data_IF_498597129975
#
_entry.id   IF_498597129975
#
_cell.length_a   1.000
_cell.length_b   1.000
_cell.length_c   1.000
_cell.angle_alpha   90.00
_cell.angle_beta   90.00
_cell.angle_gamma   90.00
#
_symmetry.space_group_name_H-M   'P 1'
#
loop_
_entity.id
_entity.type
_entity.pdbx_description
1 polymer ?
#
# COMPACT_ATOMS: atom_id res chain seq x y z
N UNK A 1 24.41 -13.55 8.81
CA UNK A 1 22.88 -13.31 8.28
C UNK A 1 22.37 -13.84 9.45
N UNK A 2 22.59 -15.03 10.43
CA UNK A 2 21.95 -15.26 11.40
C UNK A 2 21.44 -13.61 12.37
N UNK A 3 22.83 -13.19 12.66
CA UNK A 3 23.26 -12.34 13.70
C UNK A 3 22.58 -10.81 13.06
N UNK A 4 21.96 -10.47 11.90
CA UNK A 4 21.93 -9.45 11.12
C UNK A 4 20.73 -9.63 11.21
N UNK A 5 20.10 -10.74 11.45
CA UNK A 5 18.44 -11.00 11.00
C UNK A 5 17.80 -10.55 12.99
N UNK A 6 18.18 -11.26 13.60
CA UNK A 6 18.10 -10.99 15.14
C UNK A 6 18.40 -9.56 15.70
N UNK A 7 19.67 -8.88 14.95
CA UNK A 7 19.96 -7.15 15.34
C UNK A 7 18.92 -6.18 14.75
N UNK A 8 18.07 -6.66 13.62
CA UNK A 8 17.40 -6.06 13.03
C UNK A 8 15.60 -6.34 14.22
N UNK A 9 15.30 -7.71 14.42
CA UNK A 9 14.54 -7.83 15.10
C UNK A 9 14.19 -6.57 16.25
N UNK A 10 15.04 -7.09 16.79
CA UNK A 10 15.66 -6.39 18.58
C UNK A 10 15.35 -4.84 18.43
N UNK A 11 16.16 -4.27 16.94
CA UNK A 11 15.87 -2.53 16.61
C UNK A 11 14.08 -2.62 15.76
N UNK A 12 12.84 -3.83 15.71
CA UNK A 12 12.11 -3.66 15.29
C UNK A 12 10.78 -3.10 16.37
N UNK A 13 11.38 -3.70 17.87
CA UNK A 13 10.77 -3.44 18.74
C UNK A 13 10.84 -1.95 19.50
N UNK A 14 11.66 -1.37 19.67
CA UNK A 14 11.50 -0.15 20.15
C UNK A 14 10.94 0.87 18.74
N UNK A 15 11.19 0.39 17.66
CA UNK A 15 10.76 1.21 16.68
C UNK A 15 8.91 1.37 16.81
N UNK A 16 8.58 0.09 16.68
CA UNK A 16 7.06 -0.44 16.89
C UNK A 16 6.74 0.17 18.10
N UNK A 17 6.89 0.33 19.49
CA UNK A 17 6.59 1.08 20.38
C UNK A 17 6.54 2.50 20.27
N UNK A 18 7.67 2.99 19.75
CA UNK A 18 7.65 4.41 19.04
C UNK A 18 6.73 5.00 18.08
N UNK A 19 6.35 4.46 17.21
CA UNK A 19 5.33 4.38 16.01
C UNK A 19 4.29 4.20 16.89
N UNK A 20 3.69 3.12 17.67
CA UNK A 20 2.21 3.00 18.45
C UNK A 20 2.05 3.80 19.63
N UNK A 21 2.93 4.20 20.19
CA UNK A 21 2.88 6.00 20.79
C UNK A 21 2.63 6.93 20.38
N UNK A 22 3.21 7.15 19.07
CA UNK A 22 2.86 8.64 18.45
C UNK A 22 1.57 8.37 17.46
N UNK A 23 1.12 7.35 17.66
CA UNK A 23 -0.15 6.87 16.89
C UNK A 23 -1.55 7.00 17.81
N UNK A 24 -1.31 6.30 18.98
CA UNK A 24 -1.87 6.69 20.27
C UNK A 24 -2.50 7.83 20.69
N UNK A 25 -0.96 8.69 20.51
CA UNK A 25 -1.28 10.21 21.13
C UNK A 25 -1.92 10.88 20.04
N UNK A 26 -1.51 10.76 18.63
CA UNK A 26 -2.45 11.52 17.46
C UNK A 26 -3.76 11.11 17.90
N UNK A 27 -4.05 10.19 18.05
CA UNK A 27 -5.88 9.91 18.01
C UNK A 27 -6.22 10.03 19.35
N UNK A 28 -5.39 10.55 20.41
CA UNK A 28 -6.07 11.50 21.66
C UNK A 28 -6.53 12.28 21.45
N UNK A 29 -5.04 13.58 20.66
CA UNK A 29 -5.86 14.75 20.53
C UNK A 29 -6.44 14.54 19.38
N UNK A 30 -7.10 13.92 18.62
CA UNK A 30 -8.05 14.12 17.41
C UNK A 30 -9.22 14.87 18.66
N UNK A 31 -9.92 15.61 17.69
CA UNK A 31 -11.38 16.83 18.49
C UNK A 31 -12.51 15.90 18.56
N UNK A 32 -13.17 15.54 19.64
CA UNK A 32 -14.29 14.55 19.74
C UNK A 32 -13.90 13.73 20.42
N UNK A 33 -14.78 13.20 21.57
CA UNK A 33 -15.01 12.16 22.07
C UNK A 33 -15.75 10.96 21.78
N UNK A 34 -14.98 9.90 21.75
CA UNK A 34 -15.66 8.51 20.81
C UNK A 34 -16.77 7.94 21.11
N UNK A 35 -17.05 8.27 23.24
CA UNK A 35 -17.62 7.72 23.41
C UNK A 35 -18.95 8.52 22.93
N UNK A 36 -19.01 9.80 23.18
CA UNK A 36 -20.21 10.72 22.64
C UNK A 36 -20.65 10.38 21.10
N UNK A 37 -20.04 10.42 20.39
CA UNK A 37 -19.90 9.93 18.81
C UNK A 37 -21.01 8.91 18.66
N UNK A 38 -20.19 7.54 19.29
CA UNK A 38 -21.57 6.37 19.58
C UNK A 38 -22.86 6.34 20.40
N UNK A 39 -22.61 7.02 21.44
CA UNK A 39 -23.47 7.41 21.84
C UNK A 39 -24.94 8.31 21.11
N UNK A 40 -24.13 9.42 20.34
CA UNK A 40 -24.88 9.56 18.99
C UNK A 40 -25.65 9.56 17.73
N UNK A 41 -24.56 8.52 17.48
CA UNK A 41 -24.96 7.77 16.49
C UNK A 41 -25.85 6.17 16.56
N UNK A 42 -26.10 5.93 17.49
CA UNK A 42 -27.07 4.98 18.59
C UNK A 42 -28.10 5.51 18.60
N UNK A 43 -28.61 6.66 19.11
CA UNK A 43 -29.72 6.99 19.15
C UNK A 43 -29.90 8.24 18.04
N UNK A 44 -29.89 7.99 16.78
CA UNK A 44 -29.96 8.41 15.78
C UNK A 44 -30.00 9.81 15.24
N UNK A 45 -28.73 10.32 15.91
CA UNK A 45 -28.14 11.53 15.50
C UNK A 45 -28.85 12.43 16.42
N UNK A 46 -29.55 12.66 17.36
CA UNK A 46 -30.30 13.58 18.17
C UNK A 46 -29.80 14.24 19.79
N UNK A 47 -28.83 14.49 18.94
CA UNK A 47 -27.63 16.11 19.85
C UNK A 47 -28.36 17.08 19.51
N UNK A 48 -29.30 17.06 19.64
CA UNK A 48 -29.95 18.97 19.20
C UNK A 48 -31.13 19.50 20.86
N UNK A 49 -31.61 20.60 21.07
CA UNK A 49 -32.06 21.16 21.60
C UNK A 49 -33.85 20.72 21.61
N UNK A 50 -34.06 19.80 22.31
CA UNK A 50 -35.73 18.83 22.26
C UNK A 50 -34.86 17.57 22.67
N UNK A 51 -34.40 17.23 23.21
CA UNK A 51 -33.74 16.05 23.75
C UNK A 51 -35.20 16.19 25.10
N UNK A 52 -35.83 14.84 25.75
CA UNK A 52 -35.94 14.60 26.99
C UNK A 52 -34.64 14.12 27.91
N UNK A 53 -34.97 14.61 28.98
CA UNK A 53 -34.05 14.58 30.04
C UNK A 53 -34.11 13.24 30.75
N UNK A 54 -34.84 12.26 30.45
CA UNK A 54 -34.66 10.73 30.48
C UNK A 54 -33.79 10.36 29.56
N UNK A 55 -34.03 10.62 28.05
CA UNK A 55 -32.90 10.50 27.23
C UNK A 55 -31.49 10.90 27.50
N UNK A 56 -31.33 12.02 27.92
CA UNK A 56 -29.86 12.34 27.81
C UNK A 56 -28.95 11.68 29.27
N UNK A 57 -29.80 11.24 30.35
CA UNK A 57 -29.60 10.39 31.35
C UNK A 57 -29.46 9.34 31.05
N UNK A 58 -29.89 8.08 29.77
CA UNK A 58 -29.13 7.33 29.30
C UNK A 58 -28.30 7.34 28.19
N UNK A 59 -27.85 8.53 27.90
CA UNK A 59 -27.25 8.59 26.93
C UNK A 59 -25.71 8.92 28.10
N UNK A 60 -25.68 9.76 28.33
CA UNK A 60 -24.76 9.67 29.82
C UNK A 60 -24.25 8.39 30.38
N UNK A 61 -25.34 7.38 30.69
CA UNK A 61 -25.03 6.38 31.40
C UNK A 61 -24.28 5.29 30.75
N UNK A 62 -24.95 5.15 29.24
CA UNK A 62 -24.30 4.26 27.85
C UNK A 62 -22.73 5.24 27.90
N UNK A 63 -23.09 6.31 27.63
CA UNK A 63 -21.39 7.00 27.45
C UNK A 63 -20.54 6.66 28.64
N UNK A 64 -20.33 6.47 30.17
CA UNK A 64 -19.73 6.05 31.30
C UNK A 64 -19.95 4.49 31.15
N UNK A 65 -20.53 3.85 30.75
CA UNK A 65 -20.60 2.57 30.54
C UNK A 65 -19.44 2.18 29.20
N UNK A 66 -19.52 2.80 28.69
CA UNK A 66 -18.48 2.53 27.70
C UNK A 66 -17.26 3.45 27.45
N UNK A 67 -16.90 4.44 28.50
CA UNK A 67 -15.54 5.00 29.29
C UNK A 67 -15.36 4.03 29.71
N UNK A 68 -16.10 3.55 30.29
CA UNK A 68 -15.33 2.31 31.50
C UNK A 68 -14.96 1.05 30.88
N UNK A 69 -15.84 0.43 29.79
CA UNK A 69 -15.76 -0.62 29.26
C UNK A 69 -14.30 -0.50 28.35
N UNK A 70 -13.96 0.13 27.75
CA UNK A 70 -12.67 0.66 27.00
C UNK A 70 -11.12 1.15 28.02
N UNK A 71 -11.46 1.66 29.06
CA UNK A 71 -10.75 2.04 30.07
C UNK A 71 -10.55 3.53 29.54
N UNK A 72 -10.92 4.46 29.02
CA UNK A 72 -11.24 5.51 28.56
C UNK A 72 -11.00 6.76 29.54
N UNK A 73 -11.63 6.29 31.03
CA UNK A 73 -11.75 6.97 32.45
C UNK A 73 -10.21 6.72 33.09
N UNK A 74 -8.95 5.89 32.25
CA UNK A 74 -7.83 5.75 33.14
C UNK A 74 -6.75 6.74 32.75
N UNK A 75 -5.77 6.70 33.88
CA UNK A 75 -4.92 7.49 32.78
C UNK A 75 -4.16 6.97 31.33
N UNK A 76 -3.71 7.96 30.87
CA UNK A 76 -3.36 7.71 29.55
C UNK A 76 -2.28 6.55 29.57
N UNK A 77 -1.45 6.22 30.59
CA UNK A 77 -0.26 4.97 30.25
C UNK A 77 -0.93 3.67 30.24
N UNK A 78 -2.16 4.15 31.24
CA UNK A 78 -3.25 2.24 31.23
C UNK A 78 -3.99 2.06 30.23
N UNK A 79 -4.27 3.17 29.66
CA UNK A 79 -5.19 3.28 28.00
C UNK A 79 -4.08 2.67 27.30
N UNK A 80 -3.06 3.11 27.09
CA UNK A 80 -1.88 2.63 26.35
C UNK A 80 -1.73 1.27 26.63
N UNK A 81 -1.36 0.49 27.68
CA UNK A 81 -0.80 -0.88 28.19
C UNK A 81 -2.39 -1.75 27.98
N UNK A 82 -3.88 -0.82 27.76
CA UNK A 82 -4.72 -1.97 27.59
C UNK A 82 -4.81 -2.17 26.08
N UNK A 83 -4.41 -0.61 25.46
CA UNK A 83 -4.50 -0.74 23.88
C UNK A 83 -3.71 -2.01 23.16
N UNK A 84 -1.92 -1.72 23.84
CA UNK A 84 -0.85 -2.65 23.28
C UNK A 84 -1.69 -4.36 23.85
N UNK A 85 -2.13 -4.45 24.90
CA UNK A 85 -2.73 -5.69 25.47
C UNK A 85 -3.57 -6.20 24.28
N UNK A 86 -4.75 -5.29 23.82
CA UNK A 86 -5.55 -5.76 22.60
C UNK A 86 -4.71 -5.96 21.26
N UNK A 87 -3.98 -5.27 20.88
CA UNK A 87 -3.33 -5.56 20.10
C UNK A 87 -2.13 -6.93 19.44
N UNK A 88 -1.35 -6.88 20.69
CA UNK A 88 -0.86 -8.37 20.76
C UNK A 88 -2.00 -9.97 21.14
N UNK A 89 -3.15 -8.99 21.29
CA UNK A 89 -4.03 -10.20 21.21
C UNK A 89 -5.00 -10.29 19.72
N UNK A 90 -4.91 -9.50 19.15
CA UNK A 90 -5.83 -9.14 18.49
C UNK A 90 -7.38 -8.67 17.99
N UNK A 91 -7.28 -8.58 19.75
CA UNK A 91 -8.50 -7.72 20.04
C UNK A 91 -9.28 -6.72 20.11
N UNK A 92 -9.48 -6.35 18.45
CA UNK A 92 -10.12 -5.06 18.43
C UNK A 92 -10.57 -4.02 18.56
N UNK A 93 -11.82 -5.23 19.29
CA UNK A 93 -13.38 -4.98 19.56
C UNK A 93 -13.74 -4.52 18.45
N UNK A 94 -15.43 -4.43 18.57
CA UNK A 94 -16.37 -4.30 17.40
C UNK A 94 -15.94 -2.54 16.53
N UNK A 95 -16.25 -2.62 15.22
CA UNK A 95 -16.51 -1.20 14.74
C UNK A 95 -17.36 -0.31 15.18
N UNK A 96 -17.21 0.77 15.22
CA UNK A 96 -19.04 1.83 15.98
C UNK A 96 -19.75 2.35 13.87
N UNK A 97 -19.11 1.51 13.20
CA UNK A 97 -19.95 2.00 12.35
C UNK A 97 -21.12 0.88 11.64
N UNK A 98 -20.68 -0.17 12.25
CA UNK A 98 -21.36 -1.51 12.04
C UNK A 98 -21.56 -2.32 12.82
N UNK A 99 -21.18 -2.47 14.44
CA UNK A 99 -20.89 -3.24 15.12
C UNK A 99 -20.37 -4.80 14.50
N UNK A 100 -19.22 -4.93 13.39
CA UNK A 100 -19.07 -5.80 13.20
C UNK A 100 -17.49 -6.19 13.55
N UNK A 101 -16.73 -6.94 14.05
CA UNK A 101 -15.21 -7.23 14.16
C UNK A 101 -14.59 -6.68 13.54
N UNK A 102 -13.55 -5.67 14.22
CA UNK A 102 -12.50 -5.27 13.22
C UNK A 102 -11.70 -6.02 12.48
N UNK A 103 -10.99 -7.04 13.32
CA UNK A 103 -10.26 -7.71 12.94
C UNK A 103 -10.55 -8.55 11.84
N UNK A 104 -11.62 -9.13 11.93
CA UNK A 104 -12.61 -9.71 10.12
C UNK A 104 -12.70 -9.10 9.23
N UNK A 105 -13.08 -7.52 9.23
CA UNK A 105 -12.56 -6.57 8.44
C UNK A 105 -11.75 -6.27 7.78
N UNK A 106 -10.67 -6.07 8.16
CA UNK A 106 -9.35 -6.64 8.35
C UNK A 106 -8.55 -7.35 7.38
N UNK A 107 -8.93 -8.39 7.77
CA UNK A 107 -8.50 -9.69 7.61
C UNK A 107 -9.56 -10.17 5.80
N UNK A 108 -10.37 -9.78 6.01
CA UNK A 108 -11.12 -9.71 4.64
C UNK A 108 -10.47 -8.80 3.47
N UNK A 109 -10.33 -7.84 3.73
CA UNK A 109 -9.60 -6.70 3.20
C UNK A 109 -8.28 -6.45 2.16
N UNK A 110 -7.10 -7.36 3.50
CA UNK A 110 -5.71 -7.20 3.09
C UNK A 110 -5.54 -7.84 1.89
N UNK A 111 -6.00 -9.15 1.63
CA UNK A 111 -5.94 -9.93 0.49
C UNK A 111 -5.84 -9.21 -0.75
N UNK A 112 -7.00 -8.03 -1.14
CA UNK A 112 -7.17 -7.53 -2.16
C UNK A 112 -6.13 -6.52 -1.41
N UNK A 113 -5.93 -5.42 -0.78
CA UNK A 113 -4.62 -4.45 -1.15
C UNK A 113 -3.63 -4.81 -1.39
N UNK A 114 -3.02 -5.85 -1.02
CA UNK A 114 -2.04 -7.03 -1.36
C UNK A 114 -2.03 -7.28 -2.61
N UNK A 115 -2.84 -7.67 -3.25
CA UNK A 115 -2.90 -7.95 -4.88
C UNK A 115 -2.93 -6.96 -5.59
N UNK A 116 -3.26 -6.15 -5.60
CA UNK A 116 -3.78 -4.62 -6.35
C UNK A 116 -2.32 -4.06 -6.46
N UNK A 117 -1.82 -3.47 -5.27
CA UNK A 117 0.12 -3.07 -4.93
C UNK A 117 0.84 -4.31 -5.76
N UNK A 118 1.10 -5.64 -5.48
CA UNK A 118 1.80 -6.25 -5.70
C UNK A 118 1.62 -6.70 -7.76
N UNK A 119 0.34 -6.42 -8.34
CA UNK A 119 -0.06 -6.17 -9.39
C UNK A 119 1.05 -5.35 -10.19
N UNK A 120 0.73 -3.58 -9.24
CA UNK A 120 0.63 -2.69 -9.82
C UNK A 120 2.11 -2.52 -10.13
N UNK A 121 2.94 -2.93 -8.90
CA UNK A 121 4.50 -2.90 -8.75
C UNK A 121 5.35 -4.06 -9.71
N UNK A 122 4.76 -5.33 -9.78
CA UNK A 122 4.82 -6.10 -10.86
C UNK A 122 4.88 -5.44 -12.42
N UNK A 123 3.91 -4.77 -13.04
CA UNK A 123 3.74 -4.18 -14.13
C UNK A 123 4.58 -2.71 -14.25
N UNK A 124 4.82 -2.14 -13.13
CA UNK A 124 5.87 -1.21 -13.16
C UNK A 124 7.32 -1.73 -14.00
N UNK A 125 7.71 -3.14 -13.11
CA UNK A 125 8.84 -3.40 -13.39
C UNK A 125 8.94 -4.32 -14.86
N UNK A 126 7.83 -4.98 -15.13
CA UNK A 126 7.35 -5.43 -16.41
C UNK A 126 7.40 -4.62 -17.68
N UNK A 127 7.09 -3.05 -17.61
CA UNK A 127 7.14 -1.99 -18.91
C UNK A 127 8.68 -1.20 -18.34
N UNK A 128 8.76 -0.62 -17.25
CA UNK A 128 9.98 0.20 -17.05
C UNK A 128 11.43 -0.47 -17.47
N UNK A 129 11.74 -2.19 -17.28
CA UNK A 129 12.94 -2.46 -17.52
C UNK A 129 13.13 -2.52 -19.24
N UNK A 130 12.46 -3.16 -19.58
CA UNK A 130 12.48 -2.92 -20.97
C UNK A 130 12.62 -1.58 -21.76
N UNK A 131 11.73 -0.49 -21.58
CA UNK A 131 11.60 0.81 -21.41
C UNK A 131 13.00 1.18 -20.66
N UNK A 132 13.48 1.18 -20.22
CA UNK A 132 14.56 1.73 -19.57
C UNK A 132 16.54 0.94 -20.27
N UNK A 133 16.27 -0.41 -20.94
CA UNK A 133 16.82 -1.17 -21.61
C UNK A 133 17.00 -0.28 -23.22
N UNK A 134 15.89 -0.09 -23.73
CA UNK A 134 16.09 0.18 -24.73
C UNK A 134 16.34 1.43 -25.11
N UNK A 135 16.08 2.22 -24.59
CA UNK A 135 16.74 3.92 -24.06
C UNK A 135 17.87 4.24 -24.11
N UNK A 136 18.80 2.64 -23.09
CA UNK A 136 20.06 3.12 -22.47
C UNK A 136 20.78 2.07 -24.29
N UNK A 137 20.09 1.71 -24.86
CA UNK A 137 20.99 0.86 -26.23
C UNK A 137 20.76 2.18 -27.55
N UNK A 138 19.72 2.84 -27.35
CA UNK A 138 19.43 3.74 -28.40
C UNK A 138 19.95 5.53 -27.85
N UNK A 139 21.15 5.55 -27.36
CA UNK A 139 20.53 6.65 -26.51
C UNK A 139 20.30 7.76 -28.00
N UNK A 140 19.99 9.12 -27.45
CA UNK A 140 19.74 10.35 -28.54
C UNK A 140 18.86 10.27 -29.37
N UNK A 141 18.50 9.04 -29.87
CA UNK A 141 17.35 8.28 -30.90
C UNK A 141 16.48 9.11 -30.58
N UNK A 142 15.59 9.74 -31.75
CA UNK A 142 14.04 10.23 -31.03
C UNK A 142 13.31 9.58 -31.15
N UNK A 143 12.84 8.03 -31.00
CA UNK A 143 12.47 7.11 -29.68
C UNK A 143 13.05 7.07 -28.89
N UNK A 144 13.97 7.13 -28.10
CA UNK A 144 14.22 7.53 -26.66
C UNK A 144 13.76 8.77 -26.17
N UNK A 145 14.17 9.77 -27.23
CA UNK A 145 13.54 11.10 -26.64
C UNK A 145 11.97 11.05 -26.75
N UNK A 146 10.97 10.49 -27.55
CA UNK A 146 9.87 10.18 -27.45
C UNK A 146 9.18 9.03 -26.14
N UNK A 147 9.99 8.46 -26.27
CA UNK A 147 9.64 7.72 -24.75
C UNK A 147 9.87 8.00 -23.66
N UNK A 148 10.86 9.11 -23.05
CA UNK A 148 11.23 10.06 -22.55
C UNK A 148 9.89 11.23 -22.23
N UNK A 149 9.83 11.52 -23.42
CA UNK A 149 8.65 12.65 -23.17
C UNK A 149 7.42 11.97 -22.60
N UNK A 150 6.85 10.82 -23.29
CA UNK A 150 5.61 10.01 -22.87
C UNK A 150 5.89 9.77 -21.89
N UNK A 151 7.10 9.27 -21.12
CA UNK A 151 6.97 9.16 -19.27
C UNK A 151 6.74 10.41 -18.54
N UNK A 152 7.38 11.22 -18.90
CA UNK A 152 7.18 12.48 -18.45
C UNK A 152 5.73 13.16 -18.41
N UNK A 153 5.04 12.74 -19.25
CA UNK A 153 3.54 13.37 -19.40
C UNK A 153 2.89 12.51 -18.72
N UNK A 154 2.81 11.05 -18.63
CA UNK A 154 2.59 10.49 -18.01
C UNK A 154 2.45 10.61 -16.08
N UNK A 155 4.20 11.30 -15.74
CA UNK A 155 4.49 11.07 -14.62
C UNK A 155 3.72 13.11 -13.95
N UNK A 156 3.35 13.84 -15.42
CA UNK A 156 2.96 15.04 -14.72
C UNK A 156 1.25 14.62 -14.76
N UNK A 157 0.25 13.85 -15.01
CA UNK A 157 -0.94 13.53 -14.97
C UNK A 157 -1.30 13.24 -13.67
N UNK A 158 -2.07 14.05 -12.53
CA UNK A 158 -2.17 13.66 -11.36
C UNK A 158 -3.27 12.60 -11.31
N UNK A 159 -3.07 11.45 -10.09
CA UNK A 159 -3.89 9.95 -10.35
C UNK A 159 -5.23 10.28 -10.06
N UNK A 160 -5.96 11.49 -9.33
CA UNK A 160 -7.02 11.15 -8.97
C UNK A 160 -7.74 11.79 -10.44
N UNK A 161 -7.55 12.54 -11.01
CA UNK A 161 -7.67 13.13 -12.10
C UNK A 161 -8.08 12.18 -13.24
N UNK A 162 -6.45 11.14 -13.54
CA UNK A 162 -6.37 9.84 -14.76
C UNK A 162 -7.58 9.21 -14.10
N UNK A 163 -7.88 9.00 -12.50
CA UNK A 163 -8.64 7.63 -12.43
C UNK A 163 -10.12 7.92 -12.94
N UNK A 164 -10.44 9.41 -12.30
CA UNK A 164 -11.94 10.08 -12.49
C UNK A 164 -12.18 10.02 -13.87
N UNK A 165 -11.17 10.70 -14.82
CA UNK A 165 -11.30 11.03 -15.54
C UNK A 165 -11.50 9.04 -16.79
N UNK A 166 -10.84 8.36 -16.33
CA UNK A 166 -10.76 6.79 -16.59
C UNK A 166 -12.50 6.36 -16.71
N UNK A 167 -12.83 6.44 -14.99
CA UNK A 167 -14.37 6.35 -15.26
C UNK A 167 -15.38 6.86 -15.92
N UNK A 168 -15.00 8.23 -16.21
CA UNK A 168 -15.91 8.86 -17.06
C UNK A 168 -16.21 8.38 -18.45
N UNK A 169 -14.58 8.38 -19.12
CA UNK A 169 -14.41 7.84 -20.39
C UNK A 169 -14.43 6.82 -20.87
N UNK A 170 -13.87 5.61 -20.37
CA UNK A 170 -13.70 4.52 -20.32
C UNK A 170 -14.34 3.45 -19.86
N UNK A 171 -15.11 4.17 -18.73
CA UNK A 171 -16.06 2.92 -18.05
C UNK A 171 -17.32 3.32 -17.67
N UNK A 172 -17.56 4.87 -18.07
CA UNK A 172 -18.93 5.19 -18.21
C UNK A 172 -19.91 4.85 -19.32
N UNK A 173 -21.19 4.11 -19.62
CA UNK A 173 -21.96 4.05 -20.43
C UNK A 173 -22.01 5.33 -21.60
N UNK A 174 -21.45 6.59 -20.69
CA UNK A 174 -22.06 7.69 -21.93
C UNK A 174 -21.29 7.71 -22.72
N UNK A 175 -19.84 7.02 -23.02
CA UNK A 175 -18.61 7.38 -23.90
C UNK A 175 -18.42 5.84 -24.35
N UNK A 176 -17.72 5.04 -23.90
CA UNK A 176 -16.67 3.96 -23.79
C UNK A 176 -16.74 2.95 -22.75
N UNK A 177 -17.73 1.85 -22.89
CA UNK A 177 -17.82 0.50 -21.97
C UNK A 177 -16.34 -0.20 -22.19
N UNK A 178 -15.58 0.32 -21.86
CA UNK A 178 -14.75 -1.11 -21.89
C UNK A 178 -14.17 -1.74 -20.90
N UNK A 179 -14.31 -1.04 -19.82
CA UNK A 179 -14.13 -1.60 -18.32
C UNK A 179 -15.24 -1.46 -17.29
N UNK A 180 -15.11 -1.89 -16.12
CA UNK A 180 -16.04 -2.05 -15.50
C UNK A 180 -15.52 -0.77 -14.44
N UNK A 181 -16.90 -0.30 -13.79
CA UNK A 181 -16.66 1.21 -12.65
C UNK A 181 -16.23 0.76 -12.07
N UNK A 182 -16.43 -0.18 -11.56
CA UNK A 182 -15.83 -0.58 -9.94
C UNK A 182 -15.86 -2.07 -9.11
N UNK A 183 -15.69 -2.66 -8.15
CA UNK A 183 -15.48 -3.84 -7.20
C UNK A 183 -14.53 -4.76 -8.32
N UNK A 184 -14.62 -5.93 -7.42
CA UNK A 184 -13.38 -6.85 -8.02
C UNK A 184 -14.16 -8.09 -8.63
N UNK A 185 -15.92 -7.93 -9.24
CA UNK A 185 -16.39 -9.16 -9.88
C UNK A 185 -17.35 -8.76 -10.50
N UNK A 186 -18.04 -9.06 -11.14
CA UNK A 186 -19.31 -8.81 -12.17
C UNK A 186 -20.40 -8.94 -11.41
N UNK A 187 -21.84 -8.23 -11.71
CA UNK A 187 -22.72 -8.60 -10.89
C UNK A 187 -23.11 -9.82 -11.26
N UNK A 188 -23.36 -10.45 -12.21
CA UNK A 188 -23.69 -11.92 -12.58
C UNK A 188 -22.51 -12.88 -11.86
N UNK A 189 -21.28 -12.87 -11.21
CA UNK A 189 -20.73 -13.33 -10.36
C UNK A 189 -21.19 -14.67 -9.86
N UNK A 190 -20.27 -15.83 -10.20
CA UNK A 190 -21.22 -17.00 -9.72
C UNK A 190 -19.79 -17.48 -9.09
N UNK A 191 -19.97 -18.24 -7.38
CA UNK A 191 -19.05 -19.10 -7.20
C UNK A 191 -18.44 -20.48 -8.07
N UNK A 192 -19.86 -20.79 -9.07
CA UNK A 192 -19.90 -22.38 -9.54
C UNK A 192 -19.14 -22.04 -10.80
N UNK A 193 -18.86 -20.89 -11.38
CA UNK A 193 -18.00 -20.26 -12.32
C UNK A 193 -16.75 -21.40 -12.43
N UNK A 194 -16.20 -21.93 -13.80
CA UNK A 194 -14.93 -22.17 -13.94
C UNK A 194 -13.78 -21.48 -13.08
N UNK A 195 -13.01 -21.68 -12.87
CA UNK A 195 -11.58 -21.11 -12.72
C UNK A 195 -11.12 -19.76 -13.12
N UNK A 196 -10.56 -20.84 -14.81
CA UNK A 196 -10.56 -19.20 -15.69
C UNK A 196 -11.21 -18.29 -15.79
N UNK A 197 -13.01 -18.59 -15.88
CA UNK A 197 -13.58 -17.41 -16.14
C UNK A 197 -13.91 -16.30 -14.57
N UNK A 198 -13.36 -16.77 -13.65
CA UNK A 198 -13.13 -16.05 -12.37
C UNK A 198 -12.08 -15.07 -12.78
N UNK A 199 -11.04 -15.75 -12.63
CA UNK A 199 -9.57 -15.15 -13.30
C UNK A 199 -10.01 -14.03 -14.04
N UNK A 200 -10.39 -14.47 -15.06
CA UNK A 200 -10.55 -13.66 -16.19
C UNK A 200 -11.78 -12.06 -15.77
N UNK A 201 -12.95 -12.44 -14.97
CA UNK A 201 -13.51 -11.16 -14.20
C UNK A 201 -12.29 -10.31 -13.49
N UNK A 202 -12.04 -11.13 -12.44
CA UNK A 202 -11.10 -10.58 -11.75
C UNK A 202 -9.66 -9.70 -12.21
N UNK A 203 -9.60 -10.17 -13.44
CA UNK A 203 -8.32 -9.32 -14.10
C UNK A 203 -8.76 -8.08 -14.90
N UNK A 204 -10.37 -8.32 -15.17
CA UNK A 204 -10.88 -7.50 -16.54
C UNK A 204 -11.37 -5.99 -15.08
N UNK A 205 -11.46 -6.62 -14.00
CA UNK A 205 -11.96 -5.60 -13.01
C UNK A 205 -10.67 -4.46 -12.07
N UNK A 206 -9.89 -5.31 -12.08
CA UNK A 206 -8.35 -5.48 -11.93
C UNK A 206 -7.19 -4.26 -12.69
N UNK A 207 -7.56 -4.51 -14.26
CA UNK A 207 -6.59 -4.17 -15.16
C UNK A 207 -6.45 -2.90 -15.06
N UNK A 208 -8.05 -2.07 -15.41
CA UNK A 208 -7.53 -0.19 -15.18
C UNK A 208 -6.83 0.26 -13.86
N UNK A 209 -7.44 -0.34 -12.83
CA UNK A 209 -6.87 -0.04 -11.84
C UNK A 209 -5.62 -0.02 -11.35
N UNK A 210 -5.09 -1.06 -11.84
CA UNK A 210 -3.35 -1.56 -11.91
C UNK A 210 -2.92 -0.36 -12.56
N UNK A 211 -3.48 -0.51 -13.71
CA UNK A 211 -2.31 0.58 -14.76
C UNK A 211 -2.44 1.64 -14.11
N UNK A 212 -3.39 2.01 -13.48
CA UNK A 212 -3.46 3.69 -13.28
C UNK A 212 -2.39 3.46 -11.82
N UNK A 213 -2.45 2.57 -11.13
CA UNK A 213 -1.16 2.70 -9.96
C UNK A 213 0.00 2.98 -10.73
N UNK A 214 0.09 2.22 -11.71
CA UNK A 214 1.51 1.98 -11.88
C UNK A 214 2.23 2.72 -13.22
N UNK A 215 1.79 3.99 -13.70
CA UNK A 215 1.81 4.97 -14.80
C UNK A 215 3.25 5.92 -14.66
N UNK A 216 2.46 6.04 -13.29
CA UNK A 216 4.23 7.19 -12.96
C UNK A 216 5.56 6.71 -12.03
N UNK A 217 5.18 5.26 -11.95
CA UNK A 217 6.47 4.55 -12.10
C UNK A 217 6.91 4.51 -12.78
N UNK A 218 6.54 4.14 -13.97
CA UNK A 218 6.98 3.69 -15.69
C UNK A 218 8.61 4.60 -16.07
N UNK A 219 8.13 6.06 -15.40
CA UNK A 219 8.89 7.22 -15.74
C UNK A 219 9.96 7.42 -15.27
N UNK A 220 9.91 6.98 -13.62
CA UNK A 220 10.86 7.01 -12.52
C UNK A 220 12.04 5.52 -12.55
N UNK A 221 11.40 4.95 -12.93
CA UNK A 221 12.25 3.11 -12.89
C UNK A 221 12.67 3.28 -13.86
N UNK A 222 12.00 3.65 -15.22
CA UNK A 222 12.84 3.25 -16.45
C UNK A 222 14.19 4.03 -16.79
N UNK A 223 14.11 5.47 -16.16
CA UNK A 223 15.36 6.47 -15.89
C UNK A 223 16.27 5.75 -14.78
N UNK A 224 15.97 5.04 -14.00
CA UNK A 224 16.89 4.57 -13.08
C UNK A 224 17.33 3.21 -13.63
N UNK A 225 16.77 2.28 -14.74
CA UNK A 225 17.33 1.48 -15.23
C UNK A 225 18.09 1.85 -16.57
N UNK A 226 17.94 2.94 -16.78
CA UNK A 226 18.91 3.32 -18.38
C UNK A 226 19.64 4.37 -17.99
N UNK A 227 20.02 4.46 -16.61
CA UNK A 227 21.24 5.66 -16.46
C UNK A 227 21.96 4.73 -15.84
N UNK A 228 21.60 3.49 -15.03
CA UNK A 228 22.77 2.32 -14.61
C UNK A 228 22.65 1.50 -15.30
N UNK A 229 22.42 1.26 -16.55
CA UNK A 229 22.73 0.56 -18.00
C UNK A 229 23.73 1.60 -18.88
N UNK A 230 23.59 2.67 -18.66
CA UNK A 230 24.90 3.50 -19.16
C UNK A 230 26.08 3.75 -18.87
N UNK A 231 25.84 3.30 -16.97
CA UNK A 231 26.90 3.57 -16.24
C UNK A 231 27.97 2.44 -16.71
N UNK A 232 26.94 0.94 -16.75
CA UNK A 232 27.47 -0.58 -16.92
C UNK A 232 28.08 -0.43 -17.98
N UNK A 233 27.68 -0.05 -19.00
CA UNK A 233 27.85 -0.03 -20.39
C UNK A 233 29.44 0.18 -20.63
N UNK A 234 29.62 1.73 -19.62
CA UNK A 234 31.35 2.38 -20.18
C UNK A 234 32.40 1.28 -19.07
N UNK A 235 31.72 0.23 -18.02
CA UNK A 235 32.89 -0.56 -17.33
C UNK A 235 33.94 -1.46 -18.53
N UNK A 236 35.00 -1.15 -17.96
CA UNK A 236 36.07 -2.51 -19.07
C UNK A 236 35.73 -3.82 -18.61
N UNK A 237 35.23 -4.03 -17.96
CA UNK A 237 34.55 -5.39 -18.42
C UNK A 237 33.63 -5.93 -19.44
N UNK A 238 33.13 -4.73 -19.82
CA UNK A 238 32.21 -4.77 -20.75
C UNK A 238 33.05 -5.19 -22.59
N UNK A 239 33.47 -3.73 -21.81
CA UNK A 239 35.01 -3.29 -23.77
C UNK A 239 35.59 -5.03 -23.84
N UNK A 240 35.96 -5.62 -22.55
CA UNK A 240 36.89 -7.14 -23.03
C UNK A 240 35.67 -7.68 -23.18
N UNK A 241 34.59 -7.98 -22.69
CA UNK A 241 33.69 -8.36 -23.71
C UNK A 241 33.51 -9.01 -25.15
N UNK A 242 33.35 -7.43 -25.50
CA UNK A 242 33.16 -7.31 -26.84
C UNK A 242 34.66 -7.26 -27.52
N UNK A 243 35.56 -7.13 -27.16
CA UNK A 243 37.11 -7.89 -27.45
C UNK A 243 37.39 -8.95 -27.62
N UNK A 244 36.47 -9.91 -26.64
CA UNK A 244 36.44 -11.31 -26.82
C UNK A 244 35.55 -11.65 -28.04
N UNK A 245 34.79 -10.68 -28.89
CA UNK A 245 34.10 -11.14 -30.26
C UNK A 245 32.64 -11.08 -29.60
N UNK A 246 32.06 -11.08 -28.39
CA UNK A 246 30.82 -11.81 -28.21
C UNK A 246 30.09 -10.68 -28.87
N UNK A 247 28.56 -11.23 -29.06
CA UNK A 247 27.38 -10.49 -29.85
C UNK A 247 27.38 -9.53 -29.08
N UNK A 248 26.61 -8.20 -29.63
CA UNK A 248 26.20 -7.26 -28.68
C UNK A 248 24.83 -7.81 -27.76
N UNK A 249 23.89 -8.58 -28.25
CA UNK A 249 23.26 -9.06 -27.81
C UNK A 249 23.45 -9.35 -26.75
N UNK A 250 24.42 -10.26 -26.69
CA UNK A 250 24.59 -11.31 -25.08
C UNK A 250 25.54 -10.37 -24.31
N UNK A 251 26.32 -9.27 -25.04
CA UNK A 251 26.92 -8.20 -24.15
C UNK A 251 25.85 -7.27 -23.38
N UNK A 252 24.85 -7.30 -23.63
CA UNK A 252 23.82 -6.28 -23.72
C UNK A 252 23.19 -7.20 -22.08
N UNK A 253 22.63 -8.39 -22.79
CA UNK A 253 21.49 -9.10 -21.87
C UNK A 253 22.48 -9.36 -20.91
N UNK A 254 23.43 -10.30 -20.85
CA UNK A 254 24.58 -11.07 -19.71
C UNK A 254 25.23 -10.93 -18.92
N UNK A 255 26.03 -9.03 -19.61
CA UNK A 255 26.79 -8.92 -18.61
C UNK A 255 26.39 -7.54 -18.50
N UNK A 256 25.26 -6.57 -19.53
CA UNK A 256 25.29 -5.24 -18.76
C UNK A 256 24.08 -5.39 -17.93
N UNK A 257 22.56 -5.82 -18.38
CA UNK A 257 21.58 -5.64 -18.27
C UNK A 257 21.99 -6.71 -16.61
N UNK A 258 22.25 -7.71 -16.29
CA UNK A 258 22.52 -8.07 -14.79
C UNK A 258 23.24 -7.30 -13.49
N UNK A 259 23.99 -6.41 -14.42
CA UNK A 259 24.30 -5.65 -13.19
C UNK A 259 23.77 -4.44 -13.33
N UNK A 260 23.45 -4.23 -13.94
CA UNK A 260 22.66 -2.70 -13.92
C UNK A 260 20.73 -2.77 -13.32
N UNK A 261 20.63 -4.12 -13.35
CA UNK A 261 19.29 -4.50 -12.46
C UNK A 261 19.33 -4.45 -10.74
N UNK A 262 20.96 -4.60 -10.18
CA UNK A 262 20.98 -4.11 -8.64
C UNK A 262 20.57 -2.63 -8.37
N UNK A 263 20.48 -2.28 -8.38
CA UNK A 263 19.56 -0.49 -8.16
C UNK A 263 18.39 -1.32 -7.79
N UNK A 264 18.06 -1.39 -9.18
CA UNK A 264 16.32 -1.75 -9.08
C UNK A 264 16.04 -2.56 -8.46
N UNK A 265 16.68 -3.69 -8.03
CA UNK A 265 16.07 -4.74 -6.76
C UNK A 265 16.23 -4.04 -5.44
N UNK A 266 17.15 -2.96 -5.51
CA UNK A 266 17.28 -2.39 -3.99
C UNK A 266 16.12 -1.30 -4.05
N UNK A 267 15.74 -0.70 -5.19
CA UNK A 267 14.56 0.05 -4.97
C UNK A 267 13.33 -0.84 -4.80
N UNK A 268 13.18 -1.81 -5.11
CA UNK A 268 12.00 -2.98 -4.95
C UNK A 268 12.04 -3.26 -3.54
N UNK A 269 13.46 -3.26 -3.10
CA UNK A 269 13.10 -3.76 -1.47
C UNK A 269 12.66 -2.65 -0.55
N UNK A 270 12.95 -1.43 -1.38
CA UNK A 270 12.58 0.04 -0.61
C UNK A 270 10.86 0.13 -0.77
N UNK A 271 10.44 -0.53 -1.43
CA UNK A 271 8.85 -0.23 -1.86
C UNK A 271 8.06 -1.32 -1.03
N UNK A 272 8.35 -2.61 -0.97
CA UNK A 272 8.15 -3.91 -0.44
C UNK A 272 6.99 -3.43 1.10
N UNK A 273 7.78 -2.38 1.71
CA UNK A 273 6.84 -2.04 3.28
C UNK A 273 5.72 -1.39 2.66
N UNK A 274 5.40 -0.79 1.59
CA UNK A 274 4.31 0.07 1.01
C UNK A 274 3.22 -0.95 0.11
N UNK A 275 3.68 -1.98 0.13
CA UNK A 275 2.61 -2.96 -0.74
C UNK A 275 1.32 -3.01 0.11
N UNK A 276 1.29 -3.02 1.60
CA UNK A 276 0.29 -3.56 2.23
C UNK A 276 -0.28 -1.60 3.12
N UNK A 277 0.27 -0.69 2.83
CA UNK A 277 -0.36 0.39 2.59
C UNK A 277 -1.74 0.82 2.26
N UNK A 278 -2.00 0.04 1.12
CA UNK A 278 -3.47 0.57 0.30
C UNK A 278 -3.19 1.57 -0.61
N UNK A 279 -3.49 1.69 -1.37
CA UNK A 279 -4.47 2.94 -2.50
C UNK A 279 -5.55 3.70 -2.22
N UNK A 280 -5.50 4.28 -1.55
CA UNK A 280 -7.31 5.19 -0.74
C UNK A 280 -7.80 5.69 -2.06
N UNK A 281 -6.77 6.15 -2.79
CA UNK A 281 -7.51 6.94 -4.12
C UNK A 281 -8.30 5.74 -4.83
N UNK A 282 -7.48 4.72 -5.43
CA UNK A 282 -7.78 3.97 -6.38
C UNK A 282 -9.18 2.93 -5.67
N UNK A 283 -8.77 2.59 -4.76
CA UNK A 283 -9.81 1.58 -3.88
C UNK A 283 -10.98 2.39 -3.59
N UNK A 284 -11.23 4.15 -3.37
CA UNK A 284 -12.16 4.21 -2.98
C UNK A 284 -12.79 4.94 -4.77
N UNK A 285 -12.32 4.93 -5.31
CA UNK A 285 -12.71 6.10 -6.63
C UNK A 285 -13.43 4.09 -7.26
N UNK A 286 -12.34 3.58 -7.94
CA UNK A 286 -13.37 2.17 -8.07
C UNK A 286 -13.78 1.02 -7.24
N UNK A 287 -14.06 1.82 -5.86
CA UNK A 287 -14.53 0.68 -4.82
C UNK A 287 -14.44 -0.32 -4.63
N UNK A 288 -13.44 -1.03 -4.56
CA UNK A 288 -12.34 -1.76 -4.53
C UNK A 288 -12.34 -1.71 -2.98
N UNK A 289 -13.10 -3.15 -2.23
CA UNK A 289 -13.00 -3.40 -0.83
C UNK A 289 -11.80 -3.58 -0.29
N UNK A 290 -10.43 -2.84 0.02
CA UNK A 290 -9.25 -2.94 0.08
C UNK A 290 -9.20 -2.05 1.37
N UNK A 291 -8.18 -2.10 2.40
CA UNK A 291 -7.62 -1.58 3.66
C UNK A 291 -7.61 0.07 3.16
N UNK A 292 -7.17 0.41 2.24
CA UNK A 292 -7.17 1.38 2.30
C UNK A 292 -8.47 2.76 2.18
N UNK A 293 -9.77 1.92 1.32
CA UNK A 293 -10.95 2.03 1.44
C UNK A 293 -11.46 2.17 2.62
N UNK A 294 -11.25 1.13 3.20
CA UNK A 294 -11.52 0.70 4.91
C UNK A 294 -11.29 1.91 5.88
N UNK A 295 -10.17 2.08 5.33
CA UNK A 295 -9.31 3.50 6.31
C UNK A 295 -10.01 4.63 6.20
N UNK A 296 -10.27 4.82 4.63
CA UNK A 296 -11.49 6.16 4.78
C UNK A 296 -12.73 6.49 4.87
N UNK A 297 -13.21 5.27 4.99
CA UNK A 297 -14.56 5.29 5.17
C UNK A 297 -14.16 5.09 6.88
N UNK A 298 -13.65 5.01 7.53
CA UNK A 298 -13.72 4.72 8.98
C UNK A 298 -13.47 6.26 9.39
N UNK A 299 -12.25 7.40 8.69
CA UNK A 299 -12.10 8.33 9.20
C UNK A 299 -13.40 8.96 9.21
N UNK A 300 -13.82 9.20 7.83
CA UNK A 300 -15.09 9.71 7.79
C UNK A 300 -16.11 9.22 8.87
N UNK A 301 -16.47 8.12 9.21
CA UNK A 301 -17.49 7.88 10.31
C UNK A 301 -16.91 7.72 11.42
N UNK A 302 -15.72 8.45 12.11
CA UNK A 302 -15.02 8.59 13.11
C UNK A 302 -14.75 7.44 13.55
N UNK A 303 -14.68 6.13 13.11
CA UNK A 303 -14.62 4.70 13.80
C UNK A 303 -13.36 4.48 14.11
N UNK A 304 -13.11 5.16 15.64
CA UNK A 304 -11.77 4.96 16.37
C UNK A 304 -11.35 3.85 16.54
N UNK A 305 -12.07 2.17 16.96
CA UNK A 305 -11.56 0.81 16.73
C UNK A 305 -11.07 0.45 15.66
N UNK A 306 -11.59 0.64 14.37
CA UNK A 306 -11.26 0.30 12.82
C UNK A 306 -9.82 0.97 12.54
N UNK A 307 -9.86 2.75 12.83
CA UNK A 307 -8.84 3.51 12.50
C UNK A 307 -7.66 2.85 13.36
N UNK A 308 -7.36 2.53 14.77
CA UNK A 308 -6.42 2.43 15.70
C UNK A 308 -6.16 1.00 15.08
N UNK A 309 -6.75 0.18 15.19
CA UNK A 309 -6.24 -1.41 14.66
C UNK A 309 -5.68 -1.02 13.23
N UNK A 310 -6.01 -0.34 12.09
CA UNK A 310 -5.56 -0.31 10.77
C UNK A 310 -4.27 0.59 10.80
N UNK A 311 -3.91 1.23 11.75
CA UNK A 311 -2.99 2.00 11.83
C UNK A 311 -2.02 1.30 12.79
N UNK A 312 -1.92 0.28 13.41
CA UNK A 312 -1.22 -0.45 14.32
C UNK A 312 -0.91 -1.84 13.24
N UNK A 313 -1.98 -2.54 12.52
CA UNK A 313 -1.84 -3.59 11.40
C UNK A 313 -0.77 -3.03 10.63
N UNK A 314 -0.78 -2.08 10.12
CA UNK A 314 0.03 -1.32 9.03
C UNK A 314 1.49 -0.97 9.69
N UNK A 315 1.72 -0.92 10.61
CA UNK A 315 2.76 -0.50 11.46
C UNK A 315 3.82 -1.38 11.35
N UNK A 316 2.92 -2.71 12.11
CA UNK A 316 3.66 -4.00 12.12
C UNK A 316 3.68 -4.49 10.31
N UNK A 317 2.57 -4.60 9.78
CA UNK A 317 3.18 -5.13 8.37
C UNK A 317 4.37 -4.32 7.80
N UNK A 318 4.56 -3.33 7.99
CA UNK A 318 5.41 -2.13 7.55
C UNK A 318 7.07 -2.52 7.82
N UNK A 319 6.94 -2.86 9.13
CA UNK A 319 7.96 -3.68 9.95
C UNK A 319 8.65 -4.75 9.12
N UNK A 320 7.77 -5.67 9.20
CA UNK A 320 7.58 -6.92 8.72
C UNK A 320 8.55 -6.54 6.96
N UNK A 321 7.53 -5.77 6.46
CA UNK A 321 8.23 -5.29 5.05
C UNK A 321 9.59 -4.88 4.72
N UNK A 322 9.87 -3.91 5.89
CA UNK A 322 11.36 -3.48 6.37
C UNK A 322 12.33 -4.79 6.00
N UNK A 323 12.01 -5.56 7.33
CA UNK A 323 12.70 -6.93 7.52
C UNK A 323 13.11 -7.96 6.26
N UNK A 324 12.22 -7.79 5.28
CA UNK A 324 11.66 -8.95 4.55
C UNK A 324 13.18 -7.86 3.33
N UNK A 325 12.87 -6.31 3.09
CA UNK A 325 13.82 -5.85 2.29
C UNK A 325 15.45 -6.13 2.81
N UNK A 326 15.43 -5.81 3.87
CA UNK A 326 16.89 -6.03 4.69
C UNK A 326 17.64 -7.33 4.31
N UNK A 327 16.46 -8.18 4.15
CA UNK A 327 17.06 -9.60 3.62
C UNK A 327 16.93 -10.02 2.94
N UNK A 328 16.44 -9.49 1.64
CA UNK A 328 16.56 -9.39 0.40
C UNK A 328 17.98 -8.73 -0.28
N UNK A 329 17.95 -7.57 0.73
CA UNK A 329 19.50 -6.99 0.17
C UNK A 329 20.18 -7.15 0.77
N UNK A 330 20.21 -8.09 1.81
CA UNK A 330 21.76 -9.05 2.34
C UNK A 330 21.84 -9.96 1.31
N UNK A 331 21.20 -10.35 0.94
CA UNK A 331 21.39 -12.18 -0.65
C UNK A 331 21.70 -11.06 -1.67
N UNK A 332 21.66 -9.57 -2.28
CA UNK A 332 21.98 -9.27 -3.24
C UNK A 332 23.13 -8.65 -3.42
N UNK A 333 22.92 -8.05 -2.01
CA UNK A 333 24.57 -7.56 -1.88
C UNK A 333 25.21 -8.32 -0.57
N UNK A 334 26.11 -9.11 -0.59
CA UNK A 334 26.77 -9.71 0.91
C UNK A 334 27.53 -8.75 1.41
N UNK A 335 28.16 -7.42 1.03
CA UNK A 335 28.98 -6.62 1.61
C UNK A 335 28.13 -5.99 2.68
N UNK A 336 27.14 -5.62 2.44
CA UNK A 336 26.14 -5.12 3.52
C UNK A 336 25.71 -5.81 4.63
N UNK A 337 26.01 -7.27 4.55
CA UNK A 337 25.86 -7.73 5.79
C UNK A 337 27.46 -8.44 6.43
N UNK A 338 28.11 -7.94 5.82
CA UNK A 338 29.43 -7.84 6.53
C UNK A 338 30.43 -6.59 6.94
N UNK A 339 29.88 -5.40 6.47
CA UNK A 339 30.24 -3.78 6.32
C UNK A 339 29.99 -3.42 7.83
N UNK A 340 29.63 -3.59 8.82
CA UNK A 340 29.69 -3.17 10.31
C UNK A 340 30.30 -4.45 11.65
N UNK A 341 31.62 -4.09 11.20
CA UNK A 341 32.69 -4.86 12.30
C UNK A 341 34.04 -3.35 11.92
N UNK A 342 33.51 -2.90 12.76
CA UNK A 342 34.77 -1.61 13.29
C UNK A 342 33.51 -0.72 14.52
#
# INVERSE_FOLDING_TARGET
MASYALQRLLLMIPTFIGVTLIGFFIMRLAPGDPAELRAAGGLGGATGAGISVEKRMAVDEAMAQWRAQYGLDRPLHVQYGIWMKNLVTLEFGESFKDNQPVWSKIVERLPVTIKLNALSILLVYLIAIPLGIYSATHPDTWSDQALTLFAFVLFAVPLVWAATMAIVFICGGDFLYLFPPGGLESLDYSQRWPFWRKMKDQAWHLFLPVVLMSYDGFAGLSRYMRASMLEVLGQDYVRVARAKGLTEKVVVLKHVVRNSLIPLVTILAGILPGIIGGSVIIETIFSIPGLGQLGYESVLARDYPTIMALFSVSAVLTLIGILISDLLLSVVDPRIAFGRRE
#
